data_IF_283927430040
#
_entry.id   IF_283927430040
#
_cell.length_a   1.000
_cell.length_b   1.000
_cell.length_c   1.000
_cell.angle_alpha   90.00
_cell.angle_beta   90.00
_cell.angle_gamma   90.00
#
_symmetry.space_group_name_H-M   'P 1'
#
loop_
_entity.id
_entity.type
_entity.pdbx_description
1 polymer ?
#
# COMPACT_ATOMS: atom_id res chain seq x y z
N UNK A 1 37.63 22.38 12.57
CA UNK A 1 36.93 23.41 12.70
C UNK A 1 36.97 23.36 11.13
N UNK A 2 35.54 23.76 10.75
CA UNK A 2 35.25 24.60 9.48
C UNK A 2 36.12 25.74 9.22
N UNK A 3 36.63 26.12 8.13
CA UNK A 3 37.11 26.90 7.74
C UNK A 3 36.00 28.07 7.17
N UNK A 4 36.24 29.04 7.96
CA UNK A 4 34.77 30.12 7.81
C UNK A 4 33.89 29.94 8.23
N UNK A 5 33.56 28.37 9.13
CA UNK A 5 32.22 27.99 9.47
C UNK A 5 31.25 27.67 8.44
N UNK A 6 32.13 27.17 7.33
CA UNK A 6 31.45 26.38 5.57
C UNK A 6 31.96 25.13 6.01
N UNK A 7 30.51 24.34 5.83
CA UNK A 7 30.86 22.62 5.40
C UNK A 7 31.03 22.50 3.70
N UNK A 8 32.40 22.44 3.13
CA UNK A 8 32.19 22.06 2.08
C UNK A 8 32.42 20.69 1.69
N UNK A 9 31.03 20.15 0.59
CA UNK A 9 30.50 18.66 0.61
C UNK A 9 31.55 18.23 -0.86
N UNK A 10 32.21 16.96 -0.92
CA UNK A 10 32.66 16.70 -2.32
C UNK A 10 31.69 15.80 -3.06
N UNK A 11 31.20 14.67 -1.64
CA UNK A 11 30.30 13.36 -1.92
C UNK A 11 29.20 13.60 -1.51
N UNK A 12 28.15 13.56 -1.73
CA UNK A 12 27.11 13.21 -1.02
C UNK A 12 26.70 11.96 -0.78
N UNK A 13 26.35 10.58 -0.06
CA UNK A 13 25.90 9.64 -0.01
C UNK A 13 24.98 9.25 1.22
N UNK A 14 23.87 8.34 0.93
CA UNK A 14 23.16 7.56 1.96
C UNK A 14 24.11 6.67 3.14
N UNK A 15 23.69 7.23 4.32
CA UNK A 15 24.13 5.89 5.51
C UNK A 15 23.81 4.32 5.06
N UNK A 16 24.84 3.74 5.41
CA UNK A 16 25.09 2.34 4.95
C UNK A 16 23.64 1.42 5.65
N UNK A 17 23.77 0.37 4.79
CA UNK A 17 21.93 -0.46 5.11
C UNK A 17 22.40 -1.31 5.83
N UNK A 18 21.79 -1.56 7.06
CA UNK A 18 22.02 -2.62 7.91
C UNK A 18 20.75 -4.36 7.37
N UNK A 19 21.61 -5.26 7.67
CA UNK A 19 21.08 -6.48 6.86
C UNK A 19 20.17 -6.47 8.08
N UNK A 20 18.63 -7.38 7.37
CA UNK A 20 17.57 -7.61 8.25
C UNK A 20 17.87 -8.52 9.23
N UNK A 21 18.60 -9.99 8.95
CA UNK A 21 19.27 -10.85 9.93
C UNK A 21 20.36 -10.01 11.12
N UNK A 22 20.67 -8.98 11.03
CA UNK A 22 21.65 -8.44 11.78
C UNK A 22 21.19 -7.56 12.69
N UNK A 23 20.04 -6.84 12.21
CA UNK A 23 19.14 -6.19 13.06
C UNK A 23 18.34 -6.71 14.02
N UNK A 24 17.48 -8.08 13.21
CA UNK A 24 16.48 -9.12 14.36
C UNK A 24 17.56 -9.90 15.31
N UNK A 25 18.82 -9.91 14.94
CA UNK A 25 19.56 -10.75 16.25
C UNK A 25 20.06 -9.45 17.23
N UNK A 26 20.44 -8.48 16.82
CA UNK A 26 20.39 -7.17 17.94
C UNK A 26 19.30 -6.68 18.64
N UNK A 27 17.90 -7.31 18.35
CA UNK A 27 16.99 -7.05 18.62
C UNK A 27 16.72 -7.62 20.09
N UNK A 28 17.27 -8.80 19.70
CA UNK A 28 16.93 -9.65 21.34
C UNK A 28 15.45 -10.11 21.77
N UNK A 29 14.74 -10.59 20.23
CA UNK A 29 13.45 -10.99 20.18
C UNK A 29 12.76 -10.02 21.25
N UNK A 30 12.53 -8.71 20.64
CA UNK A 30 11.86 -7.65 21.03
C UNK A 30 11.02 -7.55 19.61
N UNK A 31 9.60 -7.13 19.59
CA UNK A 31 9.01 -7.21 18.41
C UNK A 31 8.25 -5.21 17.97
N UNK A 32 9.24 -5.29 16.58
CA UNK A 32 9.07 -3.90 16.33
C UNK A 32 7.91 -3.59 15.57
N UNK A 33 7.40 -5.11 15.02
CA UNK A 33 6.16 -4.91 14.14
C UNK A 33 4.95 -4.55 14.72
N UNK A 34 4.71 -4.79 15.68
CA UNK A 34 3.89 -5.18 16.58
C UNK A 34 2.63 -5.89 16.59
N UNK A 35 3.12 -7.31 15.91
CA UNK A 35 2.53 -8.44 16.02
C UNK A 35 2.47 -9.22 17.28
N UNK A 36 2.84 -9.25 18.17
CA UNK A 36 3.30 -9.84 19.40
C UNK A 36 4.97 -10.64 19.06
N UNK A 37 5.22 -11.13 20.15
CA UNK A 37 6.97 -12.39 20.14
C UNK A 37 6.35 -13.28 19.68
N UNK A 38 7.00 -13.80 18.68
CA UNK A 38 6.19 -15.43 18.35
C UNK A 38 7.61 -16.36 18.73
N UNK A 39 6.89 -17.68 19.55
CA UNK A 39 8.33 -18.81 19.80
C UNK A 39 8.67 -19.00 18.49
N UNK A 40 10.46 -19.50 18.41
CA UNK A 40 10.96 -19.82 17.28
C UNK A 40 10.16 -21.08 16.35
N UNK A 41 9.28 -21.82 17.34
CA UNK A 41 8.96 -23.16 16.77
C UNK A 41 7.89 -22.98 15.68
N UNK A 42 7.05 -21.54 16.60
CA UNK A 42 5.69 -21.30 15.69
C UNK A 42 6.21 -20.75 14.37
N UNK A 43 7.42 -19.72 13.93
CA UNK A 43 7.75 -19.25 13.38
C UNK A 43 8.15 -20.01 12.55
N UNK A 44 9.12 -21.72 12.72
CA UNK A 44 9.08 -21.99 11.45
C UNK A 44 8.09 -23.16 10.78
N UNK A 45 7.48 -22.99 12.38
CA UNK A 45 6.14 -23.69 11.12
C UNK A 45 5.10 -22.93 10.56
N UNK A 46 5.23 -21.28 10.41
CA UNK A 46 4.97 -20.99 9.96
C UNK A 46 5.19 -20.54 8.52
N UNK A 47 6.66 -20.61 8.89
CA UNK A 47 7.23 -20.85 7.29
C UNK A 47 7.26 -22.02 6.29
N UNK A 48 6.82 -23.14 7.15
CA UNK A 48 6.38 -24.26 6.47
C UNK A 48 5.16 -23.95 6.21
N UNK A 49 4.37 -23.23 6.26
CA UNK A 49 3.06 -23.63 5.79
C UNK A 49 3.09 -22.49 4.55
N UNK A 50 3.74 -21.33 4.78
CA UNK A 50 4.14 -20.63 3.87
C UNK A 50 4.22 -21.11 2.37
N UNK A 51 5.77 -22.16 2.35
CA UNK A 51 6.16 -23.03 1.42
C UNK A 51 5.59 -23.84 0.80
N UNK A 52 4.09 -24.23 1.23
CA UNK A 52 2.75 -24.77 1.00
C UNK A 52 1.87 -24.48 0.35
N UNK A 53 1.79 -23.09 0.42
CA UNK A 53 0.70 -22.00 0.50
C UNK A 53 1.52 -21.63 -1.89
N UNK A 54 1.58 -22.22 -2.40
CA UNK A 54 2.01 -22.45 -3.30
C UNK A 54 1.24 -20.98 -4.55
N UNK A 55 0.14 -21.40 -4.22
CA UNK A 55 -1.09 -20.96 -5.06
C UNK A 55 -1.48 -19.54 -4.89
N UNK A 56 -1.36 -19.72 -3.23
CA UNK A 56 -1.97 -18.14 -2.78
C UNK A 56 -1.26 -16.66 -3.38
N UNK A 57 -2.01 -16.12 -2.91
CA UNK A 57 -1.99 -15.00 -3.92
C UNK A 57 -2.94 -13.60 -2.97
N UNK A 58 -2.22 -12.18 -3.06
CA UNK A 58 -2.55 -11.04 -3.05
C UNK A 58 -2.94 -10.23 -3.74
N UNK A 59 -4.37 -9.58 -4.16
CA UNK A 59 -4.25 -8.46 -5.28
C UNK A 59 -4.55 -7.43 -5.01
N UNK A 60 -4.25 -6.37 -5.02
CA UNK A 60 -3.85 -4.96 -4.90
C UNK A 60 -3.75 -3.89 -5.85
N UNK A 61 -4.59 -3.29 -5.76
CA UNK A 61 -5.18 -2.17 -6.56
C UNK A 61 -5.25 -0.93 -5.58
N UNK A 62 -4.91 -0.29 -6.47
CA UNK A 62 -4.74 1.94 -5.54
C UNK A 62 -4.86 2.37 -6.53
N UNK A 63 -6.01 3.41 -6.32
CA UNK A 63 -6.68 4.62 -6.32
C UNK A 63 -7.87 4.25 -7.14
N UNK A 64 -8.63 3.35 -6.27
CA UNK A 64 -10.25 2.72 -6.46
C UNK A 64 -11.17 3.71 -6.49
N UNK A 65 -11.30 4.81 -7.73
CA UNK A 65 -12.42 5.28 -7.47
C UNK A 65 -13.67 4.78 -7.70
N UNK A 66 -14.48 5.60 -6.58
CA UNK A 66 -15.99 4.79 -6.52
C UNK A 66 -17.03 5.63 -6.77
N UNK A 67 -16.76 6.88 -6.93
CA UNK A 67 -17.59 8.38 -7.68
C UNK A 67 -17.49 8.31 -8.82
N UNK A 68 -18.95 9.14 -8.98
CA UNK A 68 -19.63 9.24 -10.52
C UNK A 68 -18.86 11.11 -10.90
N UNK A 69 -17.87 11.50 -11.26
CA UNK A 69 -17.13 12.84 -11.61
C UNK A 69 -17.77 13.14 -12.82
N UNK A 70 -18.71 14.61 -12.21
CA UNK A 70 -19.92 15.14 -13.27
C UNK A 70 -19.48 15.73 -14.45
N UNK A 71 -18.35 16.40 -14.22
CA UNK A 71 -17.32 16.85 -14.85
C UNK A 71 -16.32 16.47 -15.92
N UNK A 72 -16.68 15.55 -16.22
CA UNK A 72 -16.05 14.36 -17.20
C UNK A 72 -16.95 13.99 -18.03
N UNK A 73 -16.52 14.21 -19.26
CA UNK A 73 -17.81 14.41 -20.65
C UNK A 73 -18.23 12.73 -20.68
N UNK A 74 -19.09 12.72 -20.91
CA UNK A 74 -20.32 11.25 -20.48
C UNK A 74 -19.87 9.74 -21.25
N UNK A 75 -18.74 9.56 -21.79
CA UNK A 75 -17.62 8.82 -22.92
C UNK A 75 -16.68 8.20 -22.30
N UNK A 76 -15.99 8.60 -20.81
CA UNK A 76 -14.74 7.79 -20.56
C UNK A 76 -14.10 6.80 -18.63
N UNK A 77 -14.93 7.36 -18.20
CA UNK A 77 -14.37 7.03 -16.92
C UNK A 77 -15.32 6.40 -15.93
N UNK A 78 -16.47 6.69 -15.75
CA UNK A 78 -17.05 5.99 -14.16
C UNK A 78 -17.66 4.72 -14.42
N UNK A 79 -18.42 4.73 -14.74
CA UNK A 79 -19.17 3.31 -15.16
C UNK A 79 -17.56 1.93 -15.18
N UNK A 80 -16.61 2.50 -15.97
CA UNK A 80 -15.66 1.65 -16.09
C UNK A 80 -14.71 1.43 -15.04
N UNK A 81 -14.81 2.15 -13.63
CA UNK A 81 -13.64 1.45 -12.66
C UNK A 81 -14.68 0.32 -12.07
N UNK A 82 -16.09 0.47 -11.24
CA UNK A 82 -16.21 -0.64 -10.98
C UNK A 82 -16.93 -1.42 -11.95
N UNK A 83 -17.21 -1.84 -13.30
CA UNK A 83 -17.11 -2.50 -13.99
C UNK A 83 -15.74 -3.15 -14.45
N UNK A 84 -14.61 -2.32 -14.62
CA UNK A 84 -13.09 -2.76 -14.56
C UNK A 84 -12.66 -4.10 -13.07
N UNK A 85 -13.94 -3.53 -11.98
CA UNK A 85 -13.54 -4.15 -10.79
C UNK A 85 -14.26 -5.28 -10.71
N UNK A 86 -15.82 -5.61 -11.78
CA UNK A 86 -16.03 -6.16 -11.59
C UNK A 86 -15.26 -7.47 -12.77
N UNK A 87 -15.16 -6.94 -13.94
CA UNK A 87 -14.30 -7.99 -14.29
C UNK A 87 -13.09 -8.57 -13.78
N UNK A 88 -12.67 -7.83 -12.39
CA UNK A 88 -11.23 -8.14 -12.30
C UNK A 88 -11.64 -9.64 -10.84
N UNK A 89 -12.84 -9.15 -10.23
CA UNK A 89 -13.76 -10.24 -9.61
C UNK A 89 -14.30 -11.39 -9.82
N UNK A 90 -14.71 -11.23 -11.20
CA UNK A 90 -14.70 -12.39 -11.80
C UNK A 90 -14.02 -13.57 -12.42
N UNK A 91 -12.76 -12.47 -13.00
CA UNK A 91 -11.21 -13.04 -13.09
C UNK A 91 -11.31 -14.24 -11.81
N UNK A 92 -10.82 -13.84 -11.14
CA UNK A 92 -10.60 -13.98 -9.73
C UNK A 92 -11.83 -15.20 -8.85
N UNK A 93 -12.91 -15.09 -9.24
CA UNK A 93 -14.14 -16.21 -8.82
C UNK A 93 -13.75 -17.22 -9.79
N UNK A 94 -13.50 -17.10 -11.38
CA UNK A 94 -13.29 -17.99 -11.92
C UNK A 94 -12.10 -19.31 -11.94
N UNK A 95 -11.22 -18.52 -10.87
CA UNK A 95 -10.05 -19.35 -10.97
C UNK A 95 -10.16 -20.55 -9.78
N UNK A 96 -8.80 -21.70 -9.75
CA UNK A 96 -9.64 -22.51 -9.14
C UNK A 96 -8.82 -22.28 -7.75
N UNK A 97 -7.56 -21.65 -7.44
CA UNK A 97 -7.88 -20.63 -6.06
C UNK A 97 -7.62 -19.27 -6.44
N UNK A 98 -8.64 -18.90 -5.51
CA UNK A 98 -8.90 -18.00 -5.30
C UNK A 98 -8.14 -16.64 -4.59
N UNK A 99 -7.68 -15.51 -4.58
CA UNK A 99 -6.57 -14.63 -3.96
C UNK A 99 -7.21 -15.08 -2.43
N UNK A 100 -6.52 -14.55 -1.23
CA UNK A 100 -6.81 -14.91 -0.09
C UNK A 100 -6.70 -13.76 0.37
N UNK A 101 -6.38 -12.48 -0.12
CA UNK A 101 -6.83 -11.23 0.23
C UNK A 101 -7.15 -10.36 -0.91
N UNK A 102 -7.66 -9.26 -1.08
CA UNK A 102 -7.34 -7.87 -1.53
C UNK A 102 -7.30 -7.22 -0.88
N UNK A 103 -6.48 -6.20 -1.45
CA UNK A 103 -5.91 -4.72 -0.59
C UNK A 103 -6.52 -3.70 -2.24
N UNK A 104 -7.49 -3.08 -1.04
CA UNK A 104 -8.55 -1.57 -1.99
C UNK A 104 -7.59 -0.55 -1.19
N UNK A 105 -6.91 0.19 -1.81
CA UNK A 105 -6.03 1.03 -1.66
C UNK A 105 -6.87 2.71 -2.32
N UNK A 106 -6.72 3.48 -1.48
CA UNK A 106 -7.50 4.62 -1.89
C UNK A 106 -6.48 5.40 -2.87
N UNK A 107 -7.18 7.06 -3.32
CA UNK A 107 -8.07 7.39 -2.90
C UNK A 107 -9.72 6.61 -3.48
N UNK A 108 -10.35 6.87 -2.48
CA UNK A 108 -12.01 5.81 -3.72
C UNK A 108 -12.91 7.20 -3.77
N UNK A 109 -12.26 8.41 -3.73
CA UNK A 109 -12.77 9.44 -4.55
C UNK A 109 -12.21 9.96 -5.68
N UNK A 110 -12.27 10.20 -7.11
CA UNK A 110 -12.11 10.93 -8.18
C UNK A 110 -11.73 12.22 -7.69
N UNK A 111 -12.42 13.49 -6.91
CA UNK A 111 -11.97 14.01 -6.05
C UNK A 111 -11.38 14.34 -4.69
N UNK A 112 -11.03 15.52 -4.03
CA UNK A 112 -10.71 15.27 -2.47
C UNK A 112 -11.68 15.22 -1.40
N UNK A 113 -11.72 14.15 -1.11
CA UNK A 113 -13.38 14.26 -0.42
C UNK A 113 -13.72 15.51 0.90
N UNK A 114 -14.53 15.95 0.45
CA UNK A 114 -14.63 17.14 1.43
C UNK A 114 -16.00 18.06 0.98
N UNK A 115 -16.42 18.96 2.20
CA UNK A 115 -18.10 19.16 1.91
C UNK A 115 -18.20 20.58 0.27
N UNK A 116 -17.30 20.41 -0.33
CA UNK A 116 -17.19 21.52 -1.22
C UNK A 116 -17.25 20.27 -2.64
N UNK A 117 -16.99 19.22 -2.92
CA UNK A 117 -17.07 18.09 -3.60
C UNK A 117 -17.48 16.97 -3.65
N UNK A 118 -17.84 16.48 -2.53
CA UNK A 118 -18.46 15.09 -2.42
C UNK A 118 -19.75 14.78 -1.25
N UNK A 119 -20.83 14.22 -1.85
CA UNK A 119 -22.02 14.05 -0.82
C UNK A 119 -21.52 12.46 -0.17
N UNK A 120 -21.16 12.63 1.07
CA UNK A 120 -20.71 11.42 1.89
C UNK A 120 -21.80 10.73 2.19
N UNK A 121 -23.54 11.27 1.75
CA UNK A 121 -24.12 9.81 1.37
C UNK A 121 -24.13 9.48 0.09
N UNK A 122 -23.68 10.25 -0.50
CA UNK A 122 -23.47 9.22 -2.17
C UNK A 122 -22.06 8.09 -1.98
N UNK A 123 -20.80 8.29 -1.44
CA UNK A 123 -20.01 8.11 -0.75
C UNK A 123 -20.63 6.37 -0.23
N UNK A 124 -21.40 6.89 0.72
CA UNK A 124 -21.52 5.80 1.59
C UNK A 124 -22.53 4.73 0.47
N UNK A 125 -23.34 5.31 -0.12
CA UNK A 125 -23.86 4.08 -1.25
C UNK A 125 -23.52 3.53 -1.99
N UNK A 126 -21.97 4.01 -2.90
CA UNK A 126 -20.99 3.69 -3.50
C UNK A 126 -20.25 2.39 -2.71
N UNK A 127 -20.13 2.72 -1.49
CA UNK A 127 -19.48 1.78 -0.93
C UNK A 127 -20.49 0.41 -0.34
N UNK A 128 -21.69 0.85 -0.55
CA UNK A 128 -22.23 -0.19 -0.69
C UNK A 128 -22.68 -1.42 -2.14
N UNK A 129 -22.70 -0.47 -2.54
CA UNK A 129 -22.74 -1.32 -4.23
C UNK A 129 -20.98 -1.61 -4.69
N UNK A 130 -20.30 -1.58 -3.95
CA UNK A 130 -19.00 -2.64 -3.92
C UNK A 130 -19.44 -3.73 -2.79
N UNK A 131 -19.99 -3.46 -1.68
CA UNK A 131 -20.19 -4.38 -0.77
C UNK A 131 -20.83 -5.24 -1.90
N UNK A 132 -22.60 -5.09 -2.32
CA UNK A 132 -23.18 -6.26 -2.97
C UNK A 132 -21.94 -6.67 -4.55
N UNK A 133 -21.34 -6.16 -5.09
CA UNK A 133 -20.83 -6.72 -5.73
C UNK A 133 -19.95 -7.63 -5.58
N UNK A 134 -18.69 -7.45 -4.25
CA UNK A 134 -18.16 -8.62 -3.65
C UNK A 134 -19.16 -9.42 -3.38
N UNK A 135 -20.30 -9.25 -2.72
CA UNK A 135 -21.02 -10.40 -2.06
C UNK A 135 -21.56 -11.03 -3.03
N UNK A 136 -22.00 -11.24 -4.14
CA UNK A 136 -22.78 -11.77 -5.33
C UNK A 136 -21.59 -12.90 -5.74
N UNK A 137 -20.46 -12.76 -5.44
CA UNK A 137 -19.27 -13.75 -5.88
C UNK A 137 -18.88 -14.55 -4.55
N UNK A 138 -19.38 -15.59 -4.32
CA UNK A 138 -19.28 -16.67 -3.08
C UNK A 138 -18.10 -16.56 -2.58
N UNK A 139 -17.66 -17.51 -3.11
CA UNK A 139 -16.18 -18.09 -3.52
C UNK A 139 -15.13 -16.96 -3.29
N UNK A 140 -14.97 -15.77 -3.47
CA UNK A 140 -14.42 -14.62 -2.71
C UNK A 140 -15.07 -14.20 -1.73
N UNK A 141 -16.18 -14.07 -1.71
CA UNK A 141 -16.98 -13.88 -0.32
C UNK A 141 -16.64 -14.74 1.18
N UNK A 142 -16.58 -16.19 1.14
CA UNK A 142 -16.08 -17.13 1.74
C UNK A 142 -14.89 -17.18 2.06
N UNK A 143 -13.49 -17.09 0.96
CA UNK A 143 -11.91 -17.68 1.33
C UNK A 143 -11.67 -16.57 0.84
N UNK A 144 -11.73 -15.40 0.22
CA UNK A 144 -11.68 -14.10 0.52
C UNK A 144 -10.91 -13.01 1.68
N UNK A 145 -10.27 -11.98 2.35
CA UNK A 145 -10.75 -10.59 2.81
C UNK A 145 -10.32 -9.96 1.91
N UNK A 146 -11.23 -8.63 2.76
CA UNK A 146 -11.00 -7.34 1.89
C UNK A 146 -10.53 -6.60 2.55
N UNK A 147 -9.25 -5.94 2.27
CA UNK A 147 -8.98 -4.82 3.31
C UNK A 147 -8.74 -3.22 2.62
N UNK A 148 -9.63 -2.40 3.38
CA UNK A 148 -9.18 -0.98 2.54
C UNK A 148 -8.80 0.39 3.25
N UNK A 149 -7.66 0.47 2.65
CA UNK A 149 -6.76 1.62 3.39
C UNK A 149 -6.75 2.67 2.62
N UNK A 150 -6.94 3.75 3.82
CA UNK A 150 -7.45 5.37 3.00
C UNK A 150 -6.15 5.79 2.20
N UNK A 151 -7.05 6.65 1.21
CA UNK A 151 -5.83 7.61 0.58
C UNK A 151 -5.65 8.83 0.93
N UNK A 152 -4.88 9.98 0.17
CA UNK A 152 -4.38 10.77 0.75
C UNK A 152 -5.12 12.40 0.86
N UNK A 153 -6.35 11.93 0.12
CA UNK A 153 -7.58 12.66 -0.10
C UNK A 153 -9.43 12.18 0.13
N UNK A 154 -8.81 11.00 0.91
CA UNK A 154 -10.46 10.55 1.37
C UNK A 154 -10.52 11.47 2.77
N UNK A 155 -12.28 10.60 3.02
CA UNK A 155 -12.46 11.07 4.31
C UNK A 155 -11.73 10.76 5.35
N UNK A 156 -11.45 12.12 6.08
CA UNK A 156 -10.60 12.12 7.45
C UNK A 156 -10.27 13.41 7.99
N UNK A 157 -9.95 13.63 9.49
CA UNK A 157 -9.95 14.63 10.32
C UNK A 157 -8.53 15.08 9.89
N UNK A 158 -8.03 14.79 8.68
CA UNK A 158 -6.32 15.22 8.71
C UNK A 158 -5.97 14.65 7.59
N UNK A 159 -5.14 15.76 7.11
CA UNK A 159 -3.56 14.80 5.58
C UNK A 159 -2.14 14.70 6.43
N UNK A 160 -2.54 14.60 7.54
CA UNK A 160 -0.93 14.27 8.70
C UNK A 160 -0.86 12.75 8.55
N UNK A 161 0.52 12.25 8.54
CA UNK A 161 0.62 10.89 8.69
C UNK A 161 0.68 10.49 10.37
N UNK A 162 0.27 8.86 10.76
CA UNK A 162 -0.13 8.43 10.01
C UNK A 162 -1.89 8.56 10.26
N UNK A 163 -2.24 8.26 8.76
CA UNK A 163 -4.22 8.66 8.52
C UNK A 163 -4.92 7.32 9.61
N UNK A 164 -5.87 7.83 10.19
CA UNK A 164 -6.68 6.78 10.54
C UNK A 164 -7.66 6.18 9.29
N UNK A 165 -8.36 5.20 9.97
CA UNK A 165 -9.43 4.66 9.04
C UNK A 165 -10.41 5.15 8.60
N UNK A 166 -11.03 4.76 7.37
CA UNK A 166 -12.27 5.48 7.19
C UNK A 166 -13.29 5.49 8.17
N UNK A 167 -14.27 6.94 8.22
CA UNK A 167 -15.21 7.11 8.94
C UNK A 167 -16.22 5.90 8.83
N UNK A 168 -16.67 5.40 10.33
CA UNK A 168 -17.40 4.01 10.41
C UNK A 168 -18.79 4.21 9.30
N UNK A 169 -19.24 5.60 9.59
CA UNK A 169 -20.42 6.13 8.52
C UNK A 169 -20.64 5.46 7.01
N UNK A 170 -19.18 5.92 6.91
CA UNK A 170 -18.99 5.54 5.06
C UNK A 170 -19.12 3.77 4.98
N UNK A 171 -18.39 3.44 6.19
CA UNK A 171 -18.22 1.62 5.18
C UNK A 171 -19.09 0.87 6.40
N UNK A 172 -20.23 1.70 6.77
CA UNK A 172 -21.06 0.83 7.53
C UNK A 172 -22.02 -0.18 6.35
N UNK A 173 -22.54 0.58 5.59
CA UNK A 173 -23.31 -0.40 4.31
C UNK A 173 -22.47 -1.45 3.47
N UNK A 174 -20.89 -1.39 3.17
CA UNK A 174 -20.04 -2.08 2.70
C UNK A 174 -20.00 -3.57 3.65
N UNK A 175 -20.29 -2.64 5.00
CA UNK A 175 -19.74 -4.21 5.66
C UNK A 175 -20.91 -5.04 6.13
N UNK A 176 -22.56 -4.40 5.81
CA UNK A 176 -23.73 -5.38 6.13
C UNK A 176 -23.30 -6.31 4.59
N UNK A 177 -22.90 -6.26 3.61
CA UNK A 177 -22.90 -7.22 2.56
C UNK A 177 -21.41 -8.08 3.02
N UNK A 178 -20.25 -7.11 3.38
CA UNK A 178 -18.87 -7.94 4.31
C UNK A 178 -18.35 -8.11 5.43
N UNK A 179 -19.10 -8.67 5.93
CA UNK A 179 -19.12 -8.52 7.68
C UNK A 179 -17.59 -8.44 8.50
N UNK A 180 -16.82 -9.16 7.19
CA UNK A 180 -15.27 -9.53 7.61
C UNK A 180 -14.46 -8.18 6.55
N UNK A 181 -14.86 -7.65 6.13
CA UNK A 181 -13.91 -6.20 5.45
C UNK A 181 -13.14 -5.37 6.24
N UNK A 182 -11.99 -5.13 6.17
CA UNK A 182 -11.11 -4.97 7.49
C UNK A 182 -10.53 -3.16 6.77
N UNK A 183 -10.98 -2.17 7.75
CA UNK A 183 -10.39 -0.79 7.24
C UNK A 183 -9.37 -0.46 8.60
N UNK A 184 -8.22 -0.42 8.03
CA UNK A 184 -7.02 0.36 8.60
C UNK A 184 -6.56 1.51 8.42
N UNK A 185 -5.13 1.87 8.82
CA UNK A 185 -4.76 3.28 8.81
C UNK A 185 -3.90 3.30 7.59
N UNK A 186 -3.13 4.20 7.36
CA UNK A 186 -2.44 4.48 6.54
C UNK A 186 -1.40 5.20 6.94
N UNK A 187 -0.28 4.99 6.73
CA UNK A 187 0.33 3.51 6.50
C UNK A 187 -0.39 2.39 7.56
N UNK A 188 -0.63 1.06 7.23
CA UNK A 188 -0.64 0.25 7.58
C UNK A 188 0.35 -0.98 7.53
N UNK A 189 0.88 -2.00 8.64
CA UNK A 189 1.54 -3.34 8.65
C UNK A 189 0.50 -4.09 8.58
N UNK A 190 0.62 -5.50 8.28
CA UNK A 190 0.13 -6.53 8.46
C UNK A 190 0.68 -7.95 8.25
N UNK A 191 0.71 -8.55 9.20
CA UNK A 191 1.38 -9.72 9.22
C UNK A 191 0.29 -10.84 8.63
N UNK A 192 1.23 -11.76 7.52
CA UNK A 192 0.25 -12.63 6.81
C UNK A 192 -0.51 -13.89 7.62
N UNK A 193 0.14 -13.73 9.12
CA UNK A 193 -0.28 -14.62 10.31
C UNK A 193 -2.16 -14.56 10.50
N UNK A 194 -2.62 -13.73 10.14
CA UNK A 194 -4.23 -13.61 10.31
C UNK A 194 -4.92 -14.50 9.47
N UNK A 195 -4.30 -13.95 7.93
CA UNK A 195 -4.92 -14.90 6.75
C UNK A 195 -4.80 -16.11 6.56
N UNK A 196 -2.98 -16.49 6.47
CA UNK A 196 -2.84 -17.95 6.17
C UNK A 196 -1.53 -18.34 6.87
N UNK A 197 -1.77 -17.49 8.26
CA UNK A 197 -0.38 -18.26 9.42
C UNK A 197 0.67 -17.99 8.84
N UNK A 198 1.56 -17.43 7.84
CA UNK A 198 2.61 -16.97 7.66
C UNK A 198 3.86 -15.85 8.35
N UNK A 199 4.94 -15.87 8.62
CA UNK A 199 5.36 -14.82 9.32
C UNK A 199 6.74 -13.92 8.37
N UNK A 200 5.62 -13.41 7.05
CA UNK A 200 5.95 -12.16 6.63
C UNK A 200 5.57 -10.82 6.57
N UNK A 201 6.51 -9.82 7.29
CA UNK A 201 5.85 -8.23 7.89
C UNK A 201 5.77 -7.75 6.77
N UNK A 202 4.81 -7.48 6.00
CA UNK A 202 4.13 -6.69 4.95
C UNK A 202 4.01 -5.30 4.73
N UNK A 203 4.81 -4.59 4.82
CA UNK A 203 4.25 -2.94 4.90
C UNK A 203 3.64 -2.30 3.56
N UNK A 204 2.31 -1.64 3.83
CA UNK A 204 1.60 -0.76 2.89
C UNK A 204 1.80 0.08 3.56
N UNK A 205 2.12 1.33 2.39
CA UNK A 205 1.93 2.73 2.56
C UNK A 205 1.30 3.04 1.22
N UNK A 206 -0.12 4.25 1.25
CA UNK A 206 -0.50 4.50 0.17
C UNK A 206 -0.07 6.05 0.51
N UNK A 207 0.36 6.70 -0.79
CA UNK A 207 1.27 8.17 -0.27
C UNK A 207 1.62 8.12 -2.19
N UNK A 208 1.15 9.16 -2.85
CA UNK A 208 2.01 10.31 -3.69
C UNK A 208 3.48 10.81 -2.83
N UNK A 209 4.20 9.33 -3.21
CA UNK A 209 5.41 9.78 -2.49
C UNK A 209 6.70 10.13 -3.82
N UNK A 210 6.41 9.68 -4.46
CA UNK A 210 7.23 10.20 -5.83
C UNK A 210 7.42 11.20 -6.28
N UNK A 211 6.24 11.80 -6.38
CA UNK A 211 5.83 13.03 -7.37
C UNK A 211 6.40 14.03 -5.97
N UNK A 212 6.22 13.98 -4.59
CA UNK A 212 6.88 14.77 -3.76
C UNK A 212 8.32 14.90 -3.38
N UNK A 213 8.77 13.92 -3.53
CA UNK A 213 9.88 13.11 -3.30
C UNK A 213 10.61 14.11 -4.24
N UNK A 214 10.66 13.75 -5.64
CA UNK A 214 11.00 14.55 -6.97
C UNK A 214 10.94 16.57 -6.31
N UNK A 215 9.88 16.71 -6.19
CA UNK A 215 9.77 18.04 -6.00
C UNK A 215 10.95 18.74 -4.90
N UNK A 216 10.80 17.53 -3.81
CA UNK A 216 11.79 18.04 -2.87
C UNK A 216 13.38 18.18 -3.04
N UNK A 217 13.42 17.17 -3.68
CA UNK A 217 15.09 16.94 -4.50
C UNK A 217 15.66 18.67 -4.73
N UNK A 218 17.12 18.58 -3.74
CA UNK A 218 17.65 19.92 -4.42
C UNK A 218 18.39 19.64 -5.00
N UNK A 219 18.99 18.05 -5.43
CA UNK A 219 19.86 17.32 -6.48
C UNK A 219 18.72 16.71 -7.53
N UNK A 220 18.78 16.40 -8.79
CA UNK A 220 17.90 15.84 -9.40
C UNK A 220 19.06 14.55 -9.26
N UNK A 221 18.85 12.84 -9.57
CA UNK A 221 19.73 11.83 -9.54
C UNK A 221 19.93 11.66 -10.85
N UNK A 222 21.46 11.37 -10.51
CA UNK A 222 21.89 11.28 -12.45
C UNK A 222 21.82 10.30 -12.87
N UNK A 223 21.72 9.98 -14.43
CA UNK A 223 21.87 8.49 -14.74
C UNK A 223 22.69 8.14 -14.78
N UNK A 224 24.10 8.18 -13.69
CA UNK A 224 25.00 7.43 -13.50
C UNK A 224 24.83 6.22 -12.59
N UNK A 225 24.51 6.59 -11.79
CA UNK A 225 23.80 5.89 -10.55
C UNK A 225 21.85 5.09 -10.84
N UNK A 226 21.11 5.48 -10.90
CA UNK A 226 19.48 5.30 -12.14
C UNK A 226 19.06 6.35 -12.28
N UNK A 227 18.69 5.99 -13.92
CA UNK A 227 17.62 7.02 -14.99
C UNK A 227 16.36 6.82 -14.00
N UNK A 228 16.13 5.96 -13.27
CA UNK A 228 14.59 5.44 -12.60
C UNK A 228 13.94 6.41 -11.73
N UNK A 229 13.49 7.46 -11.41
CA UNK A 229 13.26 7.54 -10.40
C UNK A 229 12.25 7.19 -9.14
N UNK A 230 11.80 5.74 -9.37
CA UNK A 230 11.27 5.10 -8.47
C UNK A 230 12.34 3.84 -7.87
N UNK A 231 12.95 3.45 -8.62
CA UNK A 231 14.46 2.78 -8.25
C UNK A 231 15.01 3.87 -7.04
N UNK A 232 15.47 4.95 -7.41
CA UNK A 232 15.68 6.04 -6.55
C UNK A 232 15.09 6.54 -5.29
N UNK A 233 13.63 6.63 -5.70
CA UNK A 233 12.47 6.30 -4.38
C UNK A 233 12.53 5.10 -3.31
N UNK A 234 13.06 3.68 -3.68
CA UNK A 234 12.64 2.67 -2.95
C UNK A 234 14.55 2.96 -2.17
N UNK A 235 15.87 3.07 -3.28
CA UNK A 235 16.75 2.76 -2.15
C UNK A 235 16.78 4.60 -1.45
N UNK A 236 16.42 5.58 -1.33
CA UNK A 236 15.67 6.24 -0.52
C UNK A 236 15.35 6.05 0.66
N UNK A 237 13.91 5.82 0.63
CA UNK A 237 13.06 5.35 1.80
C UNK A 237 13.90 3.63 2.67
N UNK A 238 14.22 3.25 2.12
CA UNK A 238 15.52 2.12 2.65
C UNK A 238 16.24 2.27 3.50
N UNK A 239 17.08 3.64 2.92
CA UNK A 239 18.50 3.80 3.26
C UNK A 239 18.23 4.78 4.49
N UNK A 240 16.88 5.90 4.23
CA UNK A 240 17.02 6.94 5.65
C UNK A 240 15.83 5.46 6.49
N UNK A 241 15.68 4.74 6.52
CA UNK A 241 14.78 3.32 7.37
C UNK A 241 13.29 3.91 7.82
N UNK A 242 12.78 4.94 6.78
CA UNK A 242 11.71 6.25 7.19
C UNK A 242 10.55 6.37 5.96
N UNK A 243 9.60 5.80 5.61
CA UNK A 243 8.61 5.58 5.05
C UNK A 243 8.17 6.93 4.11
N UNK A 244 9.07 8.31 4.67
CA UNK A 244 8.30 9.45 4.48
C UNK A 244 9.80 10.25 4.76
N UNK A 245 11.03 10.55 4.55
CA UNK A 245 11.95 11.10 4.69
C UNK A 245 12.06 12.32 4.33
N UNK A 246 11.00 13.15 4.55
CA UNK A 246 10.25 14.47 4.13
C UNK A 246 10.32 15.64 5.30
N UNK A 247 10.38 16.89 4.72
CA UNK A 247 10.18 17.88 5.96
C UNK A 247 8.35 18.31 6.30
N UNK A 248 8.52 18.20 7.98
CA UNK A 248 6.92 18.87 8.36
C UNK A 248 6.35 19.49 7.02
N UNK A 249 7.11 20.78 6.40
CA UNK A 249 6.22 21.53 6.10
C UNK A 249 5.71 20.96 4.85
N UNK A 250 6.16 20.00 4.15
CA UNK A 250 5.92 19.16 2.60
C UNK A 250 4.61 17.64 3.01
N UNK A 251 5.22 17.31 4.17
CA UNK A 251 4.47 15.97 4.57
C UNK A 251 4.34 16.20 6.31
N UNK A 252 2.91 16.44 6.62
CA UNK A 252 2.91 16.86 8.47
C UNK A 252 2.82 15.72 8.47
N UNK A 253 3.24 14.95 10.30
CA UNK A 253 3.48 13.92 10.57
C UNK A 253 3.03 14.25 12.33
N UNK A 254 2.16 13.30 12.66
CA UNK A 254 1.67 13.25 13.83
C UNK A 254 2.91 13.06 15.01
N UNK A 255 3.36 13.76 15.95
CA UNK A 255 4.83 13.62 16.29
C UNK A 255 5.05 12.45 17.02
N UNK A 256 3.60 12.45 17.83
CA UNK A 256 3.66 10.81 18.82
C UNK A 256 3.50 9.37 17.76
N UNK A 257 3.48 9.77 16.59
CA UNK A 257 3.12 8.47 15.85
C UNK A 257 4.30 8.04 14.68
N UNK A 258 5.25 9.24 14.99
CA UNK A 258 6.46 9.18 13.77
C UNK A 258 7.25 7.87 13.96
N UNK A 259 7.10 7.07 14.98
CA UNK A 259 7.48 5.12 15.06
C UNK A 259 6.52 4.72 14.02
N UNK A 260 5.04 4.86 13.47
CA UNK A 260 4.64 4.21 12.46
C UNK A 260 5.00 3.89 11.56
N UNK A 261 5.76 4.97 10.77
CA UNK A 261 6.43 5.51 9.70
C UNK A 261 7.65 4.89 9.11
N UNK A 262 8.68 4.21 10.20
CA UNK A 262 9.93 3.37 10.31
C UNK A 262 9.92 2.18 9.98
N UNK A 263 10.83 2.21 8.92
CA UNK A 263 11.14 1.14 7.82
C UNK A 263 12.32 0.12 9.19
N UNK A 264 12.56 0.45 10.11
CA UNK A 264 13.43 -0.61 11.22
C UNK A 264 13.00 -1.23 12.30
N UNK A 265 13.09 -2.83 11.79
CA UNK A 265 14.01 -3.21 11.15
C UNK A 265 13.27 -3.46 9.67
N UNK A 266 14.06 -3.72 8.45
CA UNK A 266 13.82 -3.34 6.98
C UNK A 266 12.53 -4.60 6.75
N UNK A 267 11.52 -4.12 5.91
CA UNK A 267 10.62 -5.05 5.47
C UNK A 267 10.71 -5.96 4.39
N UNK A 268 10.26 -7.28 4.50
CA UNK A 268 10.19 -8.29 2.87
C UNK A 268 9.55 -7.38 1.80
N UNK A 269 8.61 -6.73 2.04
CA UNK A 269 7.90 -5.67 1.07
C UNK A 269 7.72 -4.78 1.41
N UNK A 270 7.58 -3.88 0.43
CA UNK A 270 6.73 -2.31 0.69
C UNK A 270 5.77 -2.42 -0.35
N UNK A 271 4.37 -1.59 -0.12
CA UNK A 271 3.63 -1.38 -1.35
C UNK A 271 3.52 -0.05 -1.18
N UNK A 272 4.00 0.57 -2.59
CA UNK A 272 3.32 2.28 -2.37
C UNK A 272 2.18 2.33 -3.50
N UNK A 273 1.37 3.01 -2.42
CA UNK A 273 0.26 3.45 -3.51
C UNK A 273 0.31 4.83 -4.09
N UNK A 274 0.70 4.71 -5.25
CA UNK A 274 1.03 6.20 -5.83
C UNK A 274 0.36 6.06 -7.66
N UNK A 275 0.12 7.42 -7.64
CA UNK A 275 -0.43 7.61 -9.45
C UNK A 275 0.45 7.48 -10.16
N UNK A 276 1.78 7.22 -9.92
CA UNK A 276 2.69 7.13 -11.18
C UNK A 276 2.59 5.63 -11.77
N UNK A 277 3.17 5.40 -12.91
CA UNK A 277 3.59 4.55 -13.46
C UNK A 277 3.52 2.94 -12.34
N UNK A 278 2.88 1.81 -12.70
CA UNK A 278 2.80 0.54 -11.94
C UNK A 278 4.07 -0.11 -12.19
N UNK A 279 5.03 -0.16 -11.06
CA UNK A 279 6.21 -0.89 -11.17
C UNK A 279 7.03 -1.78 -9.96
N UNK A 280 7.66 -2.65 -10.15
CA UNK A 280 8.36 -3.25 -9.21
C UNK A 280 9.84 -3.86 -9.55
N UNK A 281 10.14 -3.45 -7.91
CA UNK A 281 11.93 -3.44 -7.54
C UNK A 281 12.40 -4.14 -6.82
N UNK A 282 13.31 -5.18 -7.01
CA UNK A 282 13.65 -5.83 -6.06
C UNK A 282 15.13 -5.11 -5.42
N UNK A 283 14.87 -4.51 -4.39
CA UNK A 283 16.68 -3.77 -3.35
C UNK A 283 16.65 -4.60 -2.30
N UNK A 284 18.10 -4.57 -2.89
CA UNK A 284 18.55 -5.44 -1.06
C UNK A 284 17.83 -6.47 -0.32
N UNK A 285 17.24 -7.16 -0.94
CA UNK A 285 16.46 -8.39 -0.76
C UNK A 285 14.88 -8.04 -0.24
N UNK A 286 14.68 -6.58 -0.04
CA UNK A 286 13.31 -6.11 -0.03
C UNK A 286 12.80 -5.63 -1.39
N UNK A 287 11.48 -6.66 -1.79
CA UNK A 287 10.46 -6.00 -2.90
C UNK A 287 9.52 -4.83 -2.93
N UNK A 288 9.95 -3.66 -3.36
CA UNK A 288 9.18 -2.47 -3.65
C UNK A 288 8.66 -2.73 -4.73
N UNK A 289 7.14 -2.46 -5.05
CA UNK A 289 6.12 -2.18 -5.93
C UNK A 289 5.16 -0.94 -5.64
N UNK A 290 4.70 -0.59 -6.85
CA UNK A 290 3.43 0.24 -7.22
C UNK A 290 2.34 -0.31 -8.14
N UNK A 291 1.31 -0.66 -7.77
CA UNK A 291 0.53 -1.11 -8.19
C UNK A 291 -0.33 -0.20 -9.93
N UNK A 292 -0.15 0.86 -9.18
CA UNK A 292 -0.47 2.23 -10.57
C UNK A 292 -1.83 2.42 -9.73
N UNK A 293 -3.23 3.33 -10.74
CA UNK A 293 -3.72 3.77 -10.82
C UNK A 293 -4.70 2.80 -11.12
N UNK A 294 -5.83 2.25 -10.27
CA UNK A 294 -6.34 1.45 -10.77
C UNK A 294 -7.74 1.82 -11.79
N UNK A 295 -8.41 3.39 -11.18
CA UNK A 295 -9.52 4.23 -11.70
C UNK A 295 -8.76 4.91 -13.08
N UNK A 296 -7.55 5.21 -13.78
CA UNK A 296 -7.17 5.93 -14.36
C UNK A 296 -6.60 4.76 -15.54
N UNK A 297 -5.70 3.39 -15.05
CA UNK A 297 -5.12 2.76 -15.93
C UNK A 297 -5.70 1.50 -15.71
N UNK A 298 -6.51 1.11 -15.42
CA UNK A 298 -6.78 -0.11 -15.00
C UNK A 298 -6.02 -1.14 -14.23
N UNK A 299 -4.77 -0.56 -13.58
CA UNK A 299 -3.39 -1.51 -13.20
C UNK A 299 -3.53 -2.24 -12.01
N UNK A 300 -3.29 -3.25 -11.49
CA UNK A 300 -3.24 -3.62 -10.55
C UNK A 300 -1.89 -4.71 -10.42
N UNK A 301 -1.63 -4.90 -8.69
CA UNK A 301 -0.55 -6.40 -9.05
C UNK A 301 -1.37 -7.30 -8.07
N UNK A 302 -1.04 -8.70 -8.73
CA UNK A 302 -0.67 -10.24 -8.05
C UNK A 302 0.48 -10.01 -7.14
N UNK A 303 0.43 -10.22 -5.77
CA UNK A 303 1.80 -10.26 -5.30
C UNK A 303 1.67 -12.00 -4.01
N UNK A 304 2.47 -13.13 -4.98
CA UNK A 304 2.73 -14.38 -4.50
C UNK A 304 3.67 -14.31 -3.07
N UNK A 305 3.10 -14.78 -2.33
CA UNK A 305 3.82 -14.79 -1.05
C UNK A 305 4.84 -15.87 -0.37
N UNK A 306 4.68 -17.11 -1.30
CA UNK A 306 5.45 -17.98 -0.92
C UNK A 306 6.60 -17.67 -2.12
N UNK A 307 6.92 -17.34 -3.23
CA UNK A 307 7.82 -17.14 -3.70
C UNK A 307 8.30 -15.42 -3.82
N UNK A 308 7.91 -14.55 -2.92
CA UNK A 308 7.98 -13.58 -3.02
C UNK A 308 8.09 -12.16 -4.27
N UNK A 309 7.19 -12.85 -5.49
CA UNK A 309 6.61 -12.51 -6.72
C UNK A 309 5.98 -11.51 -6.79
N UNK A 310 6.14 -10.20 -7.76
CA UNK A 310 5.05 -10.06 -7.96
C UNK A 310 4.89 -9.81 -9.81
N UNK A 311 3.54 -9.79 -9.57
CA UNK A 311 3.06 -10.15 -10.93
C UNK A 311 2.19 -8.51 -11.52
N UNK A 312 2.75 -7.70 -12.20
CA UNK A 312 2.13 -6.76 -12.54
C UNK A 312 0.91 -6.96 -13.93
N UNK A 313 0.09 -6.16 -13.83
CA UNK A 313 -1.76 -7.11 -14.34
C UNK A 313 -2.08 -5.36 -15.20
N UNK A 314 -2.79 -5.36 -16.32
CA UNK A 314 -3.84 -4.10 -16.75
C UNK A 314 -4.51 -5.15 -17.57
N UNK A 315 -5.80 -4.02 -17.30
CA UNK A 315 -6.95 -4.63 -17.64
C UNK A 315 -7.32 -4.11 -19.40
N UNK A 316 -7.40 -4.65 -20.64
CA UNK A 316 -7.68 -4.00 -21.73
C UNK A 316 -8.52 -3.24 -21.65
N UNK A 317 -8.26 -1.92 -22.38
CA UNK A 317 -9.23 -0.73 -22.34
C UNK A 317 -10.30 -0.69 -23.26
#
# INVERSE_FOLDING_TARGET
LLSNGIFQVNTCGFPPLEDREASLSLLMGLDFFGGGVIPTEETLRLSSLEKKAVNDMFVILSDVWLDNPEDVPMCYLVEKTMEKLAVVLDGYDSVEVVPSLFVLMGNFCSRPCNLAFSSFEELRLQFGKLGEMIAARSRLKEHSRFLFVPGPDDAGPSKALPRCALPKYLIEELQKHIPNAIFVSNPCRFDMKSTLKIPTPTRIKILDLLYRMRRSCLIPPTSEETSDPFEHLVATITHQSHLCPLPLTVQPIIWNYDHCLRLYPTPHVIVLGDKSEQKAFKYTGITCFNPGSFANDGTFAAYRPCTKEVELSALEG
#
